data_IF_449409381727
#
_entry.id   IF_449409381727
#
_cell.length_a   1.000
_cell.length_b   1.000
_cell.length_c   1.000
_cell.angle_alpha   90.00
_cell.angle_beta   90.00
_cell.angle_gamma   90.00
#
_symmetry.space_group_name_H-M   'P 1'
#
loop_
_entity.id
_entity.type
_entity.pdbx_description
1 polymer ?
#
# COMPACT_ATOMS: atom_id res chain seq x y z
N UNK A 1 14.33 -40.77 -31.18
CA UNK A 1 13.17 -40.40 -30.16
C UNK A 1 13.94 -40.64 -29.11
N UNK A 2 13.99 -39.69 -28.31
CA UNK A 2 14.04 -39.69 -26.77
C UNK A 2 13.32 -39.64 -25.73
N UNK A 3 13.21 -40.64 -25.33
CA UNK A 3 11.85 -40.61 -24.29
C UNK A 3 12.65 -40.43 -23.23
N UNK A 4 12.06 -39.11 -22.49
CA UNK A 4 12.16 -38.83 -21.34
C UNK A 4 10.65 -38.39 -20.88
N UNK A 5 9.98 -38.69 -19.91
CA UNK A 5 8.92 -38.46 -19.53
C UNK A 5 8.35 -39.29 -18.37
N UNK A 6 8.92 -39.80 -17.41
CA UNK A 6 8.87 -40.81 -16.03
C UNK A 6 9.58 -40.35 -14.98
N UNK A 7 10.85 -40.27 -15.28
CA UNK A 7 11.61 -40.43 -14.26
C UNK A 7 12.12 -38.55 -13.47
N UNK A 8 11.81 -37.30 -14.46
CA UNK A 8 12.21 -36.56 -14.02
C UNK A 8 10.97 -36.17 -13.04
N UNK A 9 9.98 -36.42 -13.27
CA UNK A 9 8.63 -35.94 -12.44
C UNK A 9 8.79 -36.86 -11.34
N UNK A 10 9.44 -37.22 -10.89
CA UNK A 10 9.32 -37.89 -9.41
C UNK A 10 10.78 -37.13 -8.75
N UNK A 11 11.52 -37.19 -9.47
CA UNK A 11 13.08 -36.09 -8.94
C UNK A 11 12.53 -35.15 -8.28
N UNK A 12 11.74 -34.25 -9.06
CA UNK A 12 11.08 -32.82 -9.27
C UNK A 12 10.30 -32.38 -7.95
N UNK A 13 9.35 -33.33 -7.74
CA UNK A 13 8.19 -33.81 -6.67
C UNK A 13 9.17 -33.83 -5.12
N UNK A 14 10.10 -35.03 -5.34
CA UNK A 14 10.90 -35.61 -3.96
C UNK A 14 12.00 -34.21 -3.78
N UNK A 15 12.66 -33.38 -5.00
CA UNK A 15 13.38 -32.01 -4.65
C UNK A 15 12.38 -31.13 -3.91
N UNK A 16 10.68 -31.04 -4.41
CA UNK A 16 10.57 -30.23 -3.58
C UNK A 16 9.45 -30.32 -2.31
N UNK A 17 9.91 -31.26 -1.81
CA UNK A 17 9.27 -31.88 -0.57
C UNK A 17 10.47 -31.74 0.57
N UNK A 18 11.74 -32.39 0.03
CA UNK A 18 13.27 -32.04 0.26
C UNK A 18 13.56 -30.32 0.61
N UNK A 19 13.31 -29.47 0.03
CA UNK A 19 13.61 -27.97 -0.44
C UNK A 19 12.52 -27.33 0.69
N UNK A 20 10.91 -28.21 0.80
CA UNK A 20 9.71 -27.92 1.68
C UNK A 20 9.05 -26.60 0.70
N UNK A 21 9.48 -26.52 0.25
CA UNK A 21 8.41 -25.99 -1.03
C UNK A 21 7.66 -26.46 -2.08
N UNK A 22 6.05 -26.49 -1.45
CA UNK A 22 5.22 -26.83 -1.98
C UNK A 22 4.35 -25.95 -3.12
N UNK A 23 3.54 -24.92 -2.81
CA UNK A 23 3.26 -24.05 -3.98
C UNK A 23 3.19 -22.89 -4.30
N UNK A 24 3.46 -21.94 -4.50
CA UNK A 24 3.11 -20.37 -4.33
C UNK A 24 2.39 -20.24 -4.46
N UNK A 25 1.51 -19.62 -3.45
CA UNK A 25 0.35 -18.55 -2.92
C UNK A 25 0.72 -17.25 -3.51
N UNK A 26 -0.47 -16.49 -4.97
CA UNK A 26 0.12 -15.28 -4.04
C UNK A 26 -1.18 -14.52 -3.31
N UNK A 27 -1.29 -13.16 -3.61
CA UNK A 27 -2.22 -12.36 -2.53
C UNK A 27 -2.90 -11.66 -4.22
N UNK A 28 -2.86 -11.41 -5.25
CA UNK A 28 -2.99 -10.43 -5.83
C UNK A 28 -4.68 -10.26 -6.22
N UNK A 29 -4.86 -9.26 -6.02
CA UNK A 29 -6.69 -9.51 -5.86
C UNK A 29 -6.92 -10.10 -4.82
N UNK A 30 -6.55 -10.47 -3.88
CA UNK A 30 -7.25 -11.00 -2.59
C UNK A 30 -7.09 -10.30 -1.10
N UNK A 31 -7.98 -10.34 -0.73
CA UNK A 31 -8.05 -9.42 0.97
C UNK A 31 -7.85 -9.97 2.25
N UNK A 32 -6.61 -9.42 2.30
CA UNK A 32 -5.77 -10.01 3.42
C UNK A 32 -6.43 -10.14 4.87
N UNK A 33 -6.52 -10.44 5.67
CA UNK A 33 -6.82 -10.50 6.82
C UNK A 33 -6.36 -9.30 8.20
N UNK A 34 -6.23 -8.50 8.43
CA UNK A 34 -5.41 -7.27 9.31
C UNK A 34 -4.55 -6.30 8.51
N UNK A 35 -4.92 -6.60 6.87
CA UNK A 35 -4.61 -5.40 6.34
C UNK A 35 -5.62 -4.17 6.39
N UNK A 36 -6.60 -4.66 6.65
CA UNK A 36 -8.29 -3.57 6.48
C UNK A 36 -7.62 -1.92 6.96
N UNK A 37 -7.04 -2.16 7.99
CA UNK A 37 -6.64 -1.13 8.92
C UNK A 37 -5.20 -0.32 8.37
N UNK A 38 -4.25 -0.83 7.87
CA UNK A 38 -3.46 -0.19 7.05
C UNK A 38 -3.27 0.26 6.22
N UNK A 39 -4.05 1.91 6.82
CA UNK A 39 -4.22 3.23 5.99
C UNK A 39 -4.28 4.26 6.59
N UNK A 40 -3.37 5.29 5.79
CA UNK A 40 -3.35 6.46 6.49
C UNK A 40 -3.17 7.66 5.36
N UNK A 41 -3.57 8.70 5.72
CA UNK A 41 -4.02 9.69 4.63
C UNK A 41 -3.13 10.72 5.20
N UNK A 42 -2.32 11.45 4.30
CA UNK A 42 -0.85 12.65 4.95
C UNK A 42 -1.91 13.95 4.47
N UNK A 43 -2.53 14.48 5.44
CA UNK A 43 -3.37 15.83 5.09
C UNK A 43 -2.48 17.00 5.63
N UNK A 44 -1.61 17.74 4.27
CA UNK A 44 -1.03 18.85 4.71
C UNK A 44 -2.32 19.83 4.72
N UNK A 45 -2.08 20.50 5.99
CA UNK A 45 -2.94 21.83 5.68
C UNK A 45 -1.94 23.05 5.82
N UNK A 46 -2.26 23.59 4.89
CA UNK A 46 -1.86 25.08 4.31
C UNK A 46 -2.36 25.73 6.04
N UNK A 47 -1.11 26.47 6.51
CA UNK A 47 -1.05 27.81 7.06
C UNK A 47 -1.82 28.85 6.76
N UNK A 48 -2.75 29.07 7.20
CA UNK A 48 -3.45 30.52 6.27
C UNK A 48 -2.67 31.44 7.79
N UNK A 49 -2.59 32.62 7.03
CA UNK A 49 -2.53 33.45 8.25
C UNK A 49 -3.31 34.93 7.67
N UNK A 50 -3.40 35.63 9.34
CA UNK A 50 -4.22 36.69 8.97
C UNK A 50 -3.69 37.94 8.83
N UNK A 51 -4.14 38.61 8.06
CA UNK A 51 -3.67 40.08 7.65
C UNK A 51 -4.27 40.85 8.76
N UNK A 52 -3.25 41.74 9.47
CA UNK A 52 -3.36 42.71 10.36
C UNK A 52 -3.28 43.56 9.98
N UNK A 53 -2.27 44.18 9.33
CA UNK A 53 -2.13 45.36 8.91
C UNK A 53 -2.74 46.06 7.18
N UNK A 54 -2.65 47.32 7.34
CA UNK A 54 -3.58 48.00 5.60
C UNK A 54 -4.52 47.22 5.23
N UNK A 55 -5.50 46.63 6.09
CA UNK A 55 -6.55 46.17 5.88
C UNK A 55 -7.70 47.04 5.00
N UNK A 56 -8.09 47.22 3.83
CA UNK A 56 -8.88 47.85 2.82
C UNK A 56 -10.56 47.81 3.97
N UNK A 57 -11.12 48.64 4.39
CA UNK A 57 -12.55 48.50 4.81
C UNK A 57 -12.54 49.01 6.31
N UNK A 58 -11.12 49.06 6.77
CA UNK A 58 -11.13 49.81 8.43
C UNK A 58 -10.65 48.58 9.65
N UNK A 59 -10.70 49.50 10.64
CA UNK A 59 -10.21 48.22 11.60
C UNK A 59 -11.53 47.74 12.31
N UNK A 60 -13.15 48.13 12.04
CA UNK A 60 -13.96 46.94 12.41
C UNK A 60 -14.32 45.94 11.55
N UNK A 61 -13.60 46.09 10.38
CA UNK A 61 -14.21 44.87 9.58
C UNK A 61 -13.41 43.07 10.08
N UNK A 62 -14.43 41.89 10.42
CA UNK A 62 -13.91 41.34 10.73
C UNK A 62 -12.67 40.71 10.18
N UNK A 63 -11.85 39.85 11.27
CA UNK A 63 -10.26 39.29 10.45
C UNK A 63 -10.89 38.62 9.65
N UNK A 64 -10.05 37.80 8.71
CA UNK A 64 -10.15 37.04 7.59
C UNK A 64 -10.39 35.67 8.72
N UNK A 65 -11.04 34.76 8.11
CA UNK A 65 -11.03 33.51 8.92
C UNK A 65 -9.80 32.77 8.54
N UNK A 66 -9.37 31.46 9.47
CA UNK A 66 -8.32 30.72 9.01
C UNK A 66 -8.83 29.45 8.40
#
# INVERSE_FOLDING_TARGET
>A
KMEHGAEDEDSEAEMRRIMGFGDFKSTKNTKVPGNDRNYAVYKVKKSEYRQYMNRVGGFNRPLDAI
#
